data_IF_260804869374
#
_entry.id   IF_260804869374
#
_cell.length_a   1.000
_cell.length_b   1.000
_cell.length_c   1.000
_cell.angle_alpha   90.00
_cell.angle_beta   90.00
_cell.angle_gamma   90.00
#
_symmetry.space_group_name_H-M   'P 1'
#
loop_
_entity.id
_entity.type
_entity.pdbx_description
1 polymer ?
#
# COMPACT_ATOMS: atom_id res chain seq x y z
N UNK A 1 -60.68 31.18 -1.86
CA UNK A 1 -60.49 30.58 -0.82
C UNK A 1 -60.72 29.51 -0.04
N UNK A 2 -60.86 28.54 0.39
CA UNK A 2 -60.65 27.95 1.32
C UNK A 2 -60.35 26.21 0.41
N UNK A 3 -60.06 24.90 0.68
CA UNK A 3 -59.01 24.66 2.27
C UNK A 3 -58.31 23.25 1.95
N UNK A 4 -57.57 23.38 2.60
CA UNK A 4 -56.44 22.08 2.76
C UNK A 4 -57.14 20.90 3.33
N UNK A 5 -56.65 19.94 3.75
CA UNK A 5 -56.21 18.96 4.02
C UNK A 5 -57.26 17.43 3.97
N UNK A 6 -56.88 16.29 3.64
CA UNK A 6 -56.38 15.59 4.47
C UNK A 6 -56.72 13.62 3.39
N UNK A 7 -55.72 13.01 3.19
CA UNK A 7 -55.60 11.34 3.58
C UNK A 7 -56.30 10.83 2.26
N UNK A 8 -55.89 9.99 1.46
CA UNK A 8 -54.98 9.00 2.12
C UNK A 8 -54.07 8.13 1.01
N UNK A 9 -53.11 7.31 1.71
CA UNK A 9 -51.86 6.44 0.82
C UNK A 9 -52.28 5.82 0.33
N UNK A 10 -51.62 5.19 -0.98
CA UNK A 10 -51.30 4.18 -1.40
C UNK A 10 -50.53 4.78 -2.78
N UNK A 11 -48.90 3.54 -2.47
CA UNK A 11 -48.23 2.48 -1.79
C UNK A 11 -47.74 1.82 -3.27
N UNK A 12 -46.38 2.21 -3.42
CA UNK A 12 -45.51 1.11 -4.08
C UNK A 12 -43.97 2.15 -4.14
N UNK A 13 -42.87 1.39 -3.46
CA UNK A 13 -41.45 2.01 -3.46
C UNK A 13 -40.48 1.72 -4.27
N UNK A 14 -39.39 2.35 -3.95
CA UNK A 14 -37.82 1.49 -4.46
C UNK A 14 -37.46 1.75 -5.69
N UNK A 15 -36.47 3.08 -5.67
CA UNK A 15 -34.92 2.92 -5.27
C UNK A 15 -34.58 1.99 -6.61
N UNK A 16 -33.80 2.95 -7.34
CA UNK A 16 -32.89 1.37 -8.28
C UNK A 16 -31.45 2.19 -8.01
N UNK A 17 -31.02 2.35 -6.90
CA UNK A 17 -29.49 2.10 -7.09
C UNK A 17 -29.02 1.11 -7.66
N UNK A 18 -28.50 0.77 -8.16
CA UNK A 18 -27.44 -0.21 -9.00
C UNK A 18 -26.47 -0.15 -8.68
N UNK A 19 -25.76 -1.18 -7.37
CA UNK A 19 -24.90 -1.24 -6.75
C UNK A 19 -24.17 -1.85 -7.84
N UNK A 20 -23.20 -1.54 -8.39
CA UNK A 20 -22.27 -2.37 -9.22
C UNK A 20 -21.27 -3.27 -7.97
N UNK A 21 -21.91 -4.39 -7.49
CA UNK A 21 -20.42 -5.58 -6.89
C UNK A 21 -19.61 -5.23 -7.82
N UNK A 22 -18.66 -4.85 -7.81
CA UNK A 22 -16.93 -4.87 -8.36
C UNK A 22 -16.45 -6.55 -7.54
N UNK A 23 -15.86 -7.22 -8.22
CA UNK A 23 -15.41 -8.78 -7.45
C UNK A 23 -14.28 -8.02 -6.95
N UNK A 24 -14.14 -7.47 -5.71
CA UNK A 24 -13.06 -6.94 -4.64
C UNK A 24 -12.46 -8.56 -4.38
N UNK A 25 -11.39 -8.89 -5.23
CA UNK A 25 -10.64 -9.91 -4.52
C UNK A 25 -10.38 -9.47 -3.04
N UNK A 26 -10.23 -10.25 -2.12
CA UNK A 26 -9.46 -10.38 -0.62
C UNK A 26 -8.37 -10.49 -0.80
N UNK A 27 -7.55 -9.84 -1.60
CA UNK A 27 -6.30 -9.53 -1.51
C UNK A 27 -6.21 -8.23 -0.80
N UNK A 28 -4.98 -7.76 -0.18
CA UNK A 28 -4.49 -7.09 0.94
C UNK A 28 -4.49 -5.62 0.21
N UNK A 29 -5.67 -4.29 0.28
CA UNK A 29 -5.21 -3.25 -0.13
C UNK A 29 -4.23 -2.35 0.48
N UNK A 30 -3.50 -1.62 -0.75
CA UNK A 30 -2.26 -0.95 -0.29
C UNK A 30 -2.83 0.51 0.72
N UNK A 31 -2.65 0.63 1.92
CA UNK A 31 -3.20 1.22 2.85
C UNK A 31 -1.77 0.73 4.46
N UNK A 32 -2.10 2.07 5.36
CA UNK A 32 -1.36 1.85 6.67
C UNK A 32 -1.82 0.93 7.07
N UNK A 33 -0.63 0.25 8.16
CA UNK A 33 -1.43 -1.13 8.89
C UNK A 33 -2.53 -0.91 9.51
N UNK A 34 -3.28 -1.98 9.34
CA UNK A 34 -4.84 -2.32 9.73
C UNK A 34 -5.22 -4.00 9.88
N UNK A 35 -6.43 -4.33 10.16
CA UNK A 35 -6.80 -5.26 10.13
C UNK A 35 -6.99 -6.56 9.32
N UNK A 36 -6.60 -5.85 8.05
CA UNK A 36 -6.31 -6.59 6.63
C UNK A 36 -5.05 -6.81 6.31
N UNK A 37 -4.21 -6.37 6.77
CA UNK A 37 -2.64 -5.89 6.32
C UNK A 37 -2.38 -4.53 5.92
N UNK A 38 -1.11 -4.06 5.77
CA UNK A 38 -1.03 -2.91 5.27
C UNK A 38 0.63 -2.41 5.69
N UNK A 39 1.12 -1.53 5.21
CA UNK A 39 2.88 -1.20 5.72
C UNK A 39 2.17 -0.02 6.61
N UNK A 40 3.95 -0.25 7.46
CA UNK A 40 4.38 0.54 7.96
C UNK A 40 5.83 1.55 7.78
N UNK A 41 6.58 2.26 8.41
CA UNK A 41 7.53 2.50 8.53
C UNK A 41 8.24 3.28 9.84
N UNK A 42 9.59 3.25 10.34
CA UNK A 42 9.87 3.71 10.89
C UNK A 42 11.44 4.24 10.45
N UNK A 43 11.59 5.79 11.25
CA UNK A 43 13.10 6.09 11.26
C UNK A 43 14.01 5.44 11.82
N UNK A 44 14.99 4.87 11.66
CA UNK A 44 16.03 4.51 12.43
C UNK A 44 17.26 6.08 12.35
N UNK A 45 17.35 6.47 11.38
CA UNK A 45 18.28 7.30 11.00
C UNK A 45 17.85 8.85 10.00
N UNK A 46 18.79 9.60 9.63
CA UNK A 46 18.29 10.62 8.47
C UNK A 46 18.31 9.72 7.11
N UNK A 47 19.11 8.78 6.84
CA UNK A 47 19.32 8.01 5.69
C UNK A 47 18.68 6.88 5.71
N UNK A 48 18.42 6.43 6.64
CA UNK A 48 17.99 5.39 7.13
C UNK A 48 16.72 4.66 8.12
N UNK A 49 15.87 3.79 7.36
CA UNK A 49 14.32 3.49 8.00
C UNK A 49 14.18 2.36 7.63
N UNK A 50 13.19 1.34 8.57
CA UNK A 50 12.30 0.49 8.63
C UNK A 50 11.06 0.49 8.24
N UNK A 51 11.47 -0.41 7.09
CA UNK A 51 9.93 -0.45 6.05
C UNK A 51 9.42 -2.02 6.57
N UNK A 52 8.08 -2.52 6.29
CA UNK A 52 7.44 -3.47 6.97
C UNK A 52 5.79 -3.27 5.63
N UNK A 53 6.09 -4.64 5.11
CA UNK A 53 5.23 -4.76 4.63
C UNK A 53 4.16 -6.09 4.93
N UNK A 54 2.75 -5.86 5.49
CA UNK A 54 2.03 -7.18 5.85
C UNK A 54 0.52 -7.38 4.70
N UNK A 55 0.92 -8.45 4.26
CA UNK A 55 -0.13 -9.20 3.42
C UNK A 55 -1.19 -9.75 3.91
N UNK A 56 -2.44 -10.31 3.83
CA UNK A 56 -3.03 -11.29 3.98
C UNK A 56 -2.84 -12.94 3.63
N UNK A 57 -3.29 -13.94 3.86
CA UNK A 57 -3.14 -15.09 2.87
C UNK A 57 -3.32 -15.16 2.06
N UNK A 58 -4.32 -14.47 1.19
CA UNK A 58 -4.40 -14.20 -0.46
C UNK A 58 -4.04 -13.39 -0.87
N UNK A 59 -2.92 -12.79 -0.31
CA UNK A 59 -2.07 -12.19 -1.03
C UNK A 59 -0.57 -12.25 -1.48
N UNK A 60 -0.10 -12.78 -2.76
CA UNK A 60 0.78 -13.46 -3.64
C UNK A 60 2.12 -12.68 -3.02
N UNK A 61 3.31 -13.21 -2.24
CA UNK A 61 4.50 -13.10 -1.72
C UNK A 61 5.20 -11.88 -2.99
N UNK A 62 5.01 -11.83 -4.35
CA UNK A 62 5.55 -11.08 -5.26
C UNK A 62 4.60 -10.00 -4.76
N UNK A 63 3.49 -9.75 -4.95
CA UNK A 63 2.42 -8.55 -4.68
C UNK A 63 2.94 -7.87 -3.16
N UNK A 64 3.35 -8.54 -1.99
CA UNK A 64 3.87 -8.05 -0.64
C UNK A 64 4.87 -7.66 -1.58
N UNK A 65 6.18 -7.98 -1.35
CA UNK A 65 7.50 -7.24 -2.16
C UNK A 65 7.37 -6.50 -2.73
N UNK A 66 6.64 -6.18 -4.10
CA UNK A 66 6.32 -5.18 -4.59
C UNK A 66 6.03 -3.77 -3.90
N UNK A 67 4.78 -4.00 -2.77
CA UNK A 67 4.71 -3.00 -2.10
C UNK A 67 5.17 -2.89 -1.26
N UNK A 68 6.53 -3.35 -0.74
CA UNK A 68 7.24 -3.05 0.16
C UNK A 68 8.36 -2.32 -0.59
N UNK A 69 8.70 -2.38 -1.98
CA UNK A 69 9.56 -1.66 -2.30
C UNK A 69 9.04 -0.59 -2.68
N UNK A 70 7.88 -0.58 -3.17
CA UNK A 70 6.87 0.69 -3.50
C UNK A 70 6.46 1.73 -2.67
N UNK A 71 6.68 1.38 -0.92
CA UNK A 71 6.93 2.17 0.08
C UNK A 71 8.18 2.62 0.49
N UNK A 72 9.29 1.78 0.28
CA UNK A 72 10.19 2.18 0.46
C UNK A 72 10.51 3.62 -0.53
N UNK A 73 9.90 3.49 -1.80
CA UNK A 73 10.01 4.57 -2.69
C UNK A 73 9.63 5.65 -2.27
N UNK A 74 8.24 5.18 -2.23
CA UNK A 74 7.36 6.80 -1.52
C UNK A 74 8.37 7.29 -0.01
N UNK A 75 8.72 6.70 0.79
CA UNK A 75 9.54 7.35 2.08
C UNK A 75 10.38 7.69 1.53
N UNK A 76 11.62 7.16 0.56
CA UNK A 76 12.84 7.82 0.02
C UNK A 76 12.22 9.28 -0.64
N UNK A 77 11.11 9.19 -1.80
CA UNK A 77 11.02 10.29 -2.32
C UNK A 77 10.38 11.51 -1.67
N UNK A 78 9.73 11.34 -0.49
CA UNK A 78 9.04 12.01 0.74
C UNK A 78 9.88 12.64 1.33
N UNK A 79 11.18 12.01 1.92
CA UNK A 79 12.73 12.72 2.25
C UNK A 79 13.21 12.91 1.27
N UNK A 80 13.37 13.31 0.36
CA UNK A 80 13.74 14.01 -0.76
C UNK A 80 15.31 12.82 -1.04
N UNK A 81 15.19 12.22 -1.28
CA UNK A 81 16.15 11.04 -1.86
C UNK A 81 15.54 10.02 -3.14
N UNK A 82 16.65 9.79 -3.67
CA UNK A 82 16.39 9.74 -5.29
C UNK A 82 16.80 8.03 -5.51
N UNK A 83 17.45 7.50 -4.41
CA UNK A 83 17.81 5.86 -4.51
C UNK A 83 17.64 5.07 -3.39
N UNK A 84 17.45 4.05 -3.03
CA UNK A 84 17.51 3.08 -2.06
C UNK A 84 17.87 1.77 -2.12
N UNK A 85 18.53 1.42 -1.20
CA UNK A 85 18.84 -0.05 -1.07
C UNK A 85 18.26 -0.73 0.12
N UNK A 86 17.67 -2.11 -0.02
CA UNK A 86 17.66 -2.70 0.92
C UNK A 86 18.41 -3.76 1.65
N UNK A 87 18.73 -3.63 2.71
CA UNK A 87 19.97 -4.39 3.49
C UNK A 87 19.46 -5.77 3.66
N UNK A 88 20.69 -6.37 3.42
CA UNK A 88 20.72 -8.07 3.58
C UNK A 88 19.81 -8.64 5.21
N UNK A 89 19.11 -7.92 6.08
CA UNK A 89 18.55 -7.78 7.30
C UNK A 89 16.85 -8.06 6.82
N UNK A 90 16.67 -7.95 5.58
CA UNK A 90 15.50 -7.89 4.92
C UNK A 90 14.75 -9.45 5.34
N UNK A 91 13.82 -9.59 6.45
CA UNK A 91 12.94 -10.83 6.68
C UNK A 91 12.11 -11.20 5.66
N UNK A 92 11.84 -12.12 5.45
CA UNK A 92 10.43 -12.41 5.01
C UNK A 92 9.56 -13.66 5.62
N UNK A 93 8.97 -13.56 6.03
CA UNK A 93 7.57 -14.39 7.04
C UNK A 93 6.89 -14.55 6.19
N UNK A 94 6.53 -15.91 5.59
CA UNK A 94 5.29 -16.35 4.87
C UNK A 94 4.55 -17.48 6.34
N UNK A 95 3.28 -16.93 6.23
CA UNK A 95 2.27 -17.51 7.64
C UNK A 95 1.25 -18.17 6.26
N UNK A 96 0.59 -18.84 6.59
CA UNK A 96 -1.05 -19.34 6.33
C UNK A 96 -1.84 -18.61 6.12
N UNK A 97 -1.68 -17.49 7.35
CA UNK A 97 -3.06 -16.12 7.62
C UNK A 97 -2.54 -14.96 6.56
N UNK A 98 -0.97 -14.41 6.68
CA UNK A 98 0.00 -13.51 6.29
C UNK A 98 1.16 -13.90 5.78
N UNK A 99 1.50 -12.83 5.10
CA UNK A 99 2.56 -12.62 4.69
C UNK A 99 3.57 -11.53 5.06
N UNK A 100 4.27 -11.31 5.83
CA UNK A 100 5.01 -10.15 5.84
C UNK A 100 6.44 -10.09 5.52
N UNK A 101 6.87 -8.83 4.92
CA UNK A 101 8.30 -8.59 4.58
C UNK A 101 9.00 -7.63 5.36
N UNK A 102 9.80 -7.67 5.88
CA UNK A 102 10.07 -6.28 6.71
C UNK A 102 11.43 -6.04 6.59
N UNK A 103 12.68 -4.94 6.46
CA UNK A 103 13.84 -4.32 5.74
C UNK A 103 14.47 -3.31 6.46
N UNK A 104 15.64 -3.20 6.51
CA UNK A 104 16.53 -1.42 6.90
C UNK A 104 16.66 -1.17 5.36
N UNK A 105 16.21 0.04 5.07
CA UNK A 105 16.48 0.63 3.60
C UNK A 105 17.28 1.92 4.04
N UNK A 106 18.37 1.90 3.15
CA UNK A 106 19.18 3.08 3.33
C UNK A 106 18.71 3.39 2.12
N UNK A 107 19.02 5.35 2.72
CA UNK A 107 18.70 5.99 1.17
C UNK A 107 19.71 7.13 0.86
N UNK A 108 19.90 7.65 -0.83
CA UNK A 108 20.67 8.15 -1.45
C UNK A 108 20.50 9.31 -2.05
N UNK A 109 20.91 10.31 -2.01
CA UNK A 109 20.44 11.82 -2.98
C UNK A 109 21.34 12.10 -3.69
N UNK A 110 21.33 11.96 -5.39
CA UNK A 110 21.76 12.18 -6.15
C UNK A 110 22.26 11.22 -7.13
N UNK A 111 23.44 11.28 -7.78
CA UNK A 111 23.89 10.06 -8.53
C UNK A 111 23.46 8.67 -8.01
N UNK A 112 23.39 7.48 -9.18
CA UNK A 112 22.91 6.28 -8.34
C UNK A 112 24.19 6.38 -7.56
N UNK A 113 24.39 5.15 -6.14
CA UNK A 113 25.85 4.80 -5.35
C UNK A 113 26.49 3.99 -6.59
N UNK A 114 27.80 4.53 -7.18
CA UNK A 114 28.19 3.96 -7.83
C UNK A 114 29.01 2.38 -6.78
N UNK A 115 29.66 1.38 -7.57
CA UNK A 115 29.78 0.29 -6.73
C UNK A 115 28.35 -0.63 -6.09
N UNK A 116 27.19 -0.32 -6.00
CA UNK A 116 26.16 -1.08 -5.50
C UNK A 116 25.07 -1.24 -6.94
N UNK A 117 25.25 -2.70 -7.15
CA UNK A 117 24.14 -3.05 -8.02
C UNK A 117 23.01 -3.09 -7.26
N UNK A 118 22.54 -2.99 -6.17
CA UNK A 118 21.53 -3.83 -5.91
C UNK A 118 20.67 -2.05 -5.65
N UNK A 119 21.14 -0.82 -5.82
CA UNK A 119 20.27 -0.29 -5.38
C UNK A 119 19.17 0.00 -6.41
N UNK A 120 17.98 0.60 -6.12
CA UNK A 120 16.74 1.01 -6.61
C UNK A 120 16.55 2.67 -6.75
N UNK A 121 16.52 2.26 -8.06
CA UNK A 121 15.64 4.31 -8.28
C UNK A 121 14.40 4.53 -7.76
N UNK A 122 14.09 5.43 -6.48
CA UNK A 122 12.75 5.69 -6.14
C UNK A 122 11.63 6.20 -7.00
N UNK A 123 12.06 6.93 -8.00
CA UNK A 123 11.46 7.55 -8.86
C UNK A 123 11.10 6.75 -10.15
N UNK A 124 11.98 5.28 -10.24
CA UNK A 124 11.95 4.47 -11.58
C UNK A 124 10.59 3.47 -10.81
N UNK A 125 10.41 3.13 -9.66
CA UNK A 125 9.58 1.86 -8.69
C UNK A 125 8.79 2.94 -8.64
N UNK A 126 8.42 3.95 -8.60
CA UNK A 126 6.68 4.56 -8.24
C UNK A 126 6.05 4.85 -9.56
N UNK A 127 7.08 4.71 -10.99
CA UNK A 127 6.28 4.95 -11.99
C UNK A 127 6.18 3.64 -12.69
N UNK A 128 6.65 2.64 -12.44
CA UNK A 128 6.75 1.25 -13.12
C UNK A 128 5.89 0.38 -11.57
N UNK A 129 5.47 0.47 -10.78
CA UNK A 129 5.39 -0.09 -9.54
C UNK A 129 4.23 0.36 -9.20
N UNK A 130 2.56 -0.09 -9.58
CA UNK A 130 1.69 0.30 -8.57
C UNK A 130 0.94 -0.55 -8.33
N UNK A 131 0.37 0.33 -6.80
CA UNK A 131 -0.20 -0.73 -5.73
C UNK A 131 -1.95 -0.74 -6.67
N UNK A 132 -2.43 -1.98 -6.68
CA UNK A 132 -3.84 -2.27 -7.20
C UNK A 132 -4.75 -2.36 -6.47
#
# INVERSE_FOLDING_TARGET
MQTQFWSTFAGAAVIGLMTAFTLAGCATPYQSKGLAGGYGDSRIDVDTFRITFTGNGYTDTTTVENYFLFRAAEVAKANGFDWFMVGDDRLSRRGHLETEISGVVKMFKGSKPEGRLNAYDAGAILRNLKPM
#
